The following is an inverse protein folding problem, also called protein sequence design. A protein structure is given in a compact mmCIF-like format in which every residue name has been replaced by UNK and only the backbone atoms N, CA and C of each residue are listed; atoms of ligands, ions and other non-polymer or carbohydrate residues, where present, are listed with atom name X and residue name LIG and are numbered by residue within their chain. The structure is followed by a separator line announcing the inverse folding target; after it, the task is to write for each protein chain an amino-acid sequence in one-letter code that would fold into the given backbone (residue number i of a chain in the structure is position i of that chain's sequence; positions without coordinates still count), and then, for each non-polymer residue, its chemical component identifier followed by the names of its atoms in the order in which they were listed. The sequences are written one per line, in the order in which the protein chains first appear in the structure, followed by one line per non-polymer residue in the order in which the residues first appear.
data_IF_713619220057
#
_entry.id   IF_713619220057
#
_cell.length_a   1.000
_cell.length_b   1.000
_cell.length_c   1.000
_cell.angle_alpha   90.00
_cell.angle_beta   90.00
_cell.angle_gamma   90.00
#
_symmetry.space_group_name_H-M   'P 1'
#
loop_
_entity.id
_entity.type
_entity.pdbx_description
1 polymer ?
#
# COMPACT_ATOMS: atom_id res chain seq x y z
N UNK A 1 10.61 10.49 4.93
CA UNK A 1 9.98 9.41 4.11
C UNK A 1 8.92 10.64 3.44
N UNK A 2 7.54 10.79 3.70
CA UNK A 2 6.87 11.33 3.14
C UNK A 2 6.81 12.58 3.92
N UNK A 3 6.19 13.66 3.08
CA UNK A 3 6.08 14.90 3.35
C UNK A 3 5.08 15.60 2.60
N UNK A 4 3.62 15.25 3.20
CA UNK A 4 2.70 16.39 2.35
C UNK A 4 2.29 17.58 2.88
N UNK A 5 2.04 18.44 2.21
CA UNK A 5 1.59 19.61 2.40
C UNK A 5 0.78 20.58 1.08
N UNK A 6 -0.29 21.21 2.45
CA UNK A 6 -1.77 21.48 1.28
C UNK A 6 -2.31 21.01 0.31
N UNK A 7 -2.30 19.67 0.35
CA UNK A 7 -2.59 18.73 -0.60
C UNK A 7 -4.18 18.83 -0.74
N UNK A 8 -4.32 18.98 -2.25
CA UNK A 8 -5.86 19.19 -2.29
C UNK A 8 -5.92 18.24 -3.65
N UNK A 9 -7.21 17.56 -3.76
CA UNK A 9 -7.59 16.97 -4.85
C UNK A 9 -8.71 17.20 -5.03
N UNK A 10 -9.65 17.25 -6.47
CA UNK A 10 -10.70 18.10 -7.19
C UNK A 10 -10.51 17.31 -8.38
N UNK A 11 -11.77 16.47 -8.09
CA UNK A 11 -12.46 15.75 -9.25
C UNK A 11 -13.33 16.72 -10.24
N UNK A 12 -13.32 17.04 -11.19
CA UNK A 12 -14.38 17.52 -12.35
C UNK A 12 -14.88 16.82 -13.01
N UNK A 13 -16.35 17.02 -13.50
CA UNK A 13 -16.70 16.46 -14.62
C UNK A 13 -17.78 17.75 -15.30
N UNK A 14 -18.35 17.44 -16.49
CA UNK A 14 -18.70 18.57 -17.39
C UNK A 14 -19.96 19.27 -16.14
N UNK A 15 -20.57 19.04 -15.28
CA UNK A 15 -21.40 19.18 -14.29
C UNK A 15 -21.58 19.49 -12.98
N UNK A 16 -20.40 18.72 -11.96
CA UNK A 16 -19.88 18.92 -10.97
C UNK A 16 -19.19 18.51 -10.86
N UNK A 17 -18.65 19.14 -9.55
CA UNK A 17 -17.26 19.75 -8.87
C UNK A 17 -16.91 18.79 -7.77
N UNK A 18 -16.37 18.06 -7.06
CA UNK A 18 -15.91 17.04 -5.90
C UNK A 18 -14.62 17.42 -5.65
N UNK A 19 -14.88 17.61 -3.98
CA UNK A 19 -13.28 17.96 -3.66
C UNK A 19 -13.18 16.61 -2.45
N UNK A 20 -12.27 15.97 -3.05
CA UNK A 20 -11.96 14.51 -2.06
C UNK A 20 -11.21 14.74 -1.23
N UNK A 21 -9.67 15.79 -1.47
CA UNK A 21 -8.96 16.20 -0.91
C UNK A 21 -8.71 18.02 -0.34
N UNK A 22 -9.11 18.44 0.84
CA UNK A 22 -9.01 20.12 0.49
C UNK A 22 -7.93 20.33 1.81
N UNK A 23 -7.05 20.77 1.71
CA UNK A 23 -5.36 21.18 2.12
C UNK A 23 -4.63 20.30 3.16
N UNK A 24 -4.77 19.39 2.85
CA UNK A 24 -4.29 18.32 3.60
C UNK A 24 -2.80 18.38 3.93
N UNK A 25 -2.03 18.28 5.41
CA UNK A 25 -0.78 18.22 5.43
C UNK A 25 -0.05 17.30 6.53
N UNK A 26 0.59 16.47 6.50
CA UNK A 26 1.18 15.48 7.26
C UNK A 26 2.61 15.19 7.03
N UNK A 27 3.26 14.50 7.88
CA UNK A 27 4.55 14.02 7.91
C UNK A 27 4.58 12.24 8.12
N UNK A 28 5.23 11.30 7.78
CA UNK A 28 5.74 10.39 7.94
C UNK A 28 7.08 10.22 8.17
N UNK A 29 7.61 9.25 8.45
CA UNK A 29 9.75 9.15 8.54
C UNK A 29 9.41 7.50 8.58
N UNK A 30 10.85 7.70 8.24
CA UNK A 30 11.24 6.52 7.50
C UNK A 30 11.09 5.52 8.95
N UNK A 31 10.45 4.05 8.39
CA UNK A 31 10.31 3.29 9.37
C UNK A 31 8.69 3.19 10.40
N UNK A 32 8.04 4.32 9.95
CA UNK A 32 6.74 4.49 10.51
C UNK A 32 5.47 3.42 9.97
N UNK A 33 4.98 3.04 10.83
CA UNK A 33 3.72 2.41 10.72
C UNK A 33 2.13 3.43 10.92
N UNK A 34 1.70 4.08 9.82
CA UNK A 34 0.65 4.73 10.14
C UNK A 34 -0.60 4.08 9.48
N UNK A 35 -1.39 3.98 10.64
CA UNK A 35 -3.15 4.09 9.93
C UNK A 35 -3.48 5.43 9.45
N UNK A 36 -4.53 5.46 8.05
CA UNK A 36 -5.67 6.56 8.17
C UNK A 36 -6.73 6.13 8.27
N UNK A 37 -7.60 6.51 9.12
CA UNK A 37 -8.84 6.29 9.43
C UNK A 37 -10.35 7.49 8.76
N UNK A 38 -11.43 6.65 8.76
CA UNK A 38 -12.32 7.86 8.35
C UNK A 38 -13.31 7.07 7.86
N UNK A 39 -14.57 7.69 7.68
CA UNK A 39 -15.54 6.91 7.05
C UNK A 39 -15.58 7.21 5.63
N UNK A 40 -16.33 5.87 4.86
CA UNK A 40 -16.54 5.47 3.55
C UNK A 40 -16.81 6.73 2.80
N UNK A 41 -15.75 7.35 1.73
CA UNK A 41 -16.05 8.35 1.01
C UNK A 41 -15.74 9.64 1.34
N UNK A 42 -14.94 9.54 2.49
CA UNK A 42 -13.93 10.83 2.94
C UNK A 42 -12.21 11.34 2.03
N UNK A 43 -12.20 10.47 1.03
CA UNK A 43 -10.63 10.50 0.63
C UNK A 43 -9.76 9.82 1.04
N UNK A 44 -9.82 8.72 1.58
CA UNK A 44 -8.61 7.93 1.86
C UNK A 44 -7.93 7.19 0.70
N UNK A 45 -8.53 6.41 0.11
CA UNK A 45 -8.16 5.77 -1.36
C UNK A 45 -7.57 6.99 -2.08
N UNK A 46 -8.27 8.19 -2.35
CA UNK A 46 -7.75 9.11 -3.22
C UNK A 46 -6.42 9.59 -2.76
N UNK A 47 -6.54 9.30 -1.57
CA UNK A 47 -5.16 9.83 -0.84
C UNK A 47 -4.37 8.47 -0.80
N UNK A 48 -4.26 7.77 -0.83
CA UNK A 48 -3.65 6.22 -1.34
C UNK A 48 -3.42 6.23 -2.56
N UNK A 49 -4.12 6.74 -3.14
CA UNK A 49 -3.45 7.09 -4.47
C UNK A 49 -2.68 7.80 -5.16
N UNK A 50 -2.69 9.02 -4.49
CA UNK A 50 -1.90 10.13 -4.82
C UNK A 50 -0.63 9.57 -3.96
N UNK A 51 -0.52 9.11 -2.91
CA UNK A 51 0.95 8.42 -2.35
C UNK A 51 1.94 7.38 -2.73
N UNK A 52 0.81 6.89 -3.45
CA UNK A 52 1.27 5.59 -4.24
C UNK A 52 1.75 5.70 -6.05
N UNK A 53 1.60 7.25 -6.30
CA UNK A 53 2.02 7.65 -7.46
C UNK A 53 0.91 7.13 -8.75
N UNK A 54 -0.18 7.02 -8.35
CA UNK A 54 -0.97 6.57 -9.06
C UNK A 54 -1.89 7.36 -9.81
N UNK A 55 -2.27 8.67 -8.74
CA UNK A 55 -2.81 9.91 -9.59
C UNK A 55 -2.11 10.91 -8.98
N UNK A 56 -2.20 11.75 -9.38
CA UNK A 56 -1.76 13.51 -8.72
C UNK A 56 -2.43 13.92 -8.41
N UNK A 57 -2.10 15.01 -7.01
CA UNK A 57 -2.95 16.13 -6.63
C UNK A 57 -3.62 17.13 -7.80
N UNK A 58 -4.34 18.11 -7.28
CA UNK A 58 -4.78 18.78 -8.05
C UNK A 58 -3.75 20.18 -8.06
N UNK A 59 -3.62 20.23 -6.45
CA UNK A 59 -2.75 21.67 -5.64
C UNK A 59 -2.18 20.86 -4.40
N UNK A 60 -1.15 21.80 -4.03
CA UNK A 60 -0.29 21.42 -2.96
C UNK A 60 1.05 20.83 -3.44
N UNK A 61 2.40 20.13 -2.28
CA UNK A 61 3.11 19.45 -2.25
C UNK A 61 3.05 18.33 -1.68
N UNK A 62 3.71 17.18 -2.74
CA UNK A 62 4.44 15.97 -2.25
C UNK A 62 5.95 15.23 -2.17
N UNK A 63 5.92 15.59 -1.13
CA UNK A 63 7.32 14.73 -0.97
C UNK A 63 7.82 14.01 -0.49
N UNK A 64 8.43 12.43 -1.68
CA UNK A 64 8.58 11.59 -1.55
C UNK A 64 10.06 11.11 -1.76
N UNK A 65 10.49 10.33 -0.26
CA UNK A 65 12.30 10.04 -0.44
C UNK A 65 13.01 10.91 -0.51
N UNK A 66 12.35 12.14 0.02
CA UNK A 66 13.16 13.46 -0.22
C UNK A 66 13.47 13.55 -2.19
N UNK A 67 12.10 13.61 -2.86
CA UNK A 67 11.89 13.75 -4.15
C UNK A 67 10.67 14.80 -4.01
N UNK A 68 10.53 15.73 -4.55
CA UNK A 68 8.72 16.33 -4.98
C UNK A 68 8.12 15.78 -6.14
N UNK A 69 7.23 14.77 -5.80
CA UNK A 69 6.74 14.38 -6.43
C UNK A 69 5.20 14.42 -6.99
N UNK A 70 4.74 15.98 -6.33
CA UNK A 70 2.99 16.03 -7.23
C UNK A 70 3.14 16.22 -8.38
N UNK A 71 4.10 17.15 -9.29
CA UNK A 71 3.90 17.23 -10.81
C UNK A 71 4.40 16.67 -11.71
N UNK A 72 5.23 14.72 -11.02
CA UNK A 72 5.61 14.50 -12.28
C UNK A 72 4.64 13.68 -12.98
N UNK A 73 5.06 13.29 -14.22
CA UNK A 73 4.65 13.19 -15.40
C UNK A 73 4.11 11.37 -15.10
N UNK A 74 3.29 11.02 -15.88
CA UNK A 74 2.81 9.45 -15.78
C UNK A 74 4.26 8.45 -15.63
N UNK A 75 5.43 8.82 -16.52
CA UNK A 75 6.36 7.97 -17.15
C UNK A 75 7.54 8.23 -16.13
N UNK A 76 7.82 9.47 -15.41
CA UNK A 76 8.59 9.40 -14.64
C UNK A 76 7.89 9.09 -12.95
N UNK A 77 6.83 9.16 -12.23
CA UNK A 77 5.73 8.37 -11.82
C UNK A 77 5.77 6.90 -11.48
N UNK A 78 5.63 6.21 -13.00
CA UNK A 78 5.81 4.57 -13.32
C UNK A 78 7.38 4.46 -12.83
N UNK A 79 7.89 5.25 -13.42
CA UNK A 79 9.51 4.99 -12.79
C UNK A 79 9.97 4.87 -11.55
N UNK A 80 9.43 6.05 -10.63
CA UNK A 80 9.47 5.82 -9.39
C UNK A 80 8.98 5.11 -8.53
N UNK A 81 7.83 4.60 -9.11
CA UNK A 81 7.12 3.46 -8.28
C UNK A 81 7.82 2.25 -8.26
N UNK A 82 8.45 2.11 -9.05
CA UNK A 82 9.38 0.76 -9.15
C UNK A 82 10.29 0.28 -8.56
N UNK A 83 10.16 -0.34 -7.79
CA UNK A 83 11.27 -1.26 -6.65
C UNK A 83 11.14 0.10 -5.25
N UNK A 84 10.58 1.15 -5.06
CA UNK A 84 10.13 1.90 -4.06
C UNK A 84 8.93 1.49 -3.35
N UNK A 85 7.37 1.25 -3.84
CA UNK A 85 6.33 1.20 -3.41
C UNK A 85 5.65 0.19 -3.61
N UNK A 86 5.37 -0.68 -2.79
CA UNK A 86 4.41 -1.82 -2.37
C UNK A 86 3.05 -1.65 -2.26
N UNK A 87 2.04 -2.33 -3.32
CA UNK A 87 0.74 -1.84 -2.64
C UNK A 87 0.47 -3.66 -2.08
N UNK A 88 -1.20 -3.16 -1.37
CA UNK A 88 -1.19 -4.99 -0.91
C UNK A 88 -3.35 -3.96 -1.08
N UNK A 89 -3.57 -4.43 -1.49
CA UNK A 89 -5.42 -4.44 -1.44
C UNK A 89 -6.30 -5.06 -1.23
N UNK A 90 -7.22 -4.80 -0.68
CA UNK A 90 -8.83 -5.45 0.15
C UNK A 90 -8.99 -6.68 -1.03
N UNK A 91 -9.04 -6.44 -2.14
CA UNK A 91 -9.37 -7.49 -3.26
C UNK A 91 -8.73 -8.34 -3.69
N UNK A 92 -7.21 -8.07 -2.98
CA UNK A 92 -5.47 -9.37 -3.31
C UNK A 92 -5.23 -8.46 -5.04
N UNK A 93 -6.17 -8.34 -6.02
CA UNK A 93 -5.80 -7.54 -7.01
C UNK A 93 -4.52 -8.73 -7.94
N UNK A 94 -4.64 -10.04 -7.73
CA UNK A 94 -4.08 -10.82 -8.20
C UNK A 94 -4.27 -10.83 -9.96
N UNK A 95 -3.88 -11.45 -10.60
CA UNK A 95 -4.00 -11.93 -12.10
C UNK A 95 -3.85 -13.13 -12.40
N UNK A 96 -5.12 -13.29 -13.07
CA UNK A 96 -6.15 -14.30 -13.00
C UNK A 96 -5.29 -15.49 -13.41
N UNK A 97 -4.32 -15.17 -14.57
CA UNK A 97 -3.77 -15.92 -15.57
C UNK A 97 -3.01 -16.11 -15.49
N UNK A 98 -2.14 -15.88 -14.10
CA UNK A 98 -0.96 -15.95 -13.47
C UNK A 98 -0.68 -16.76 -12.34
N UNK A 99 -0.22 -18.20 -12.20
CA UNK A 99 0.17 -18.79 -10.88
C UNK A 99 0.73 -18.04 -9.41
N UNK A 100 1.08 -18.54 -8.56
CA UNK A 100 1.36 -17.84 -7.67
C UNK A 100 2.76 -17.29 -7.19
N UNK A 101 3.81 -18.22 -8.02
CA UNK A 101 5.27 -17.81 -8.79
C UNK A 101 5.22 -16.53 -9.34
N UNK A 102 4.41 -16.48 -10.54
CA UNK A 102 4.47 -15.90 -12.00
C UNK A 102 3.94 -14.31 -10.94
N UNK A 103 2.85 -14.18 -10.06
CA UNK A 103 2.21 -13.57 -9.37
C UNK A 103 3.12 -12.39 -8.79
N UNK A 104 3.99 -13.29 -8.15
CA UNK A 104 5.00 -12.78 -6.91
C UNK A 104 6.45 -12.45 -7.67
N UNK A 105 7.24 -12.79 -8.99
CA UNK A 105 7.81 -12.58 -10.01
C UNK A 105 7.52 -11.07 -10.42
N UNK A 106 6.14 -11.08 -11.04
CA UNK A 106 6.00 -9.97 -11.80
C UNK A 106 6.93 -8.59 -11.61
N UNK A 107 6.58 -8.29 -10.15
CA UNK A 107 7.19 -6.60 -9.82
C UNK A 107 8.75 -6.52 -10.50
N UNK A 108 9.33 -7.58 -10.11
CA UNK A 108 10.64 -8.10 -10.63
C UNK A 108 11.15 -8.13 -12.12
N UNK A 109 10.22 -8.68 -13.14
CA UNK A 109 10.27 -8.46 -14.28
C UNK A 109 10.48 -7.06 -14.70
N UNK A 110 9.99 -6.23 -13.95
CA UNK A 110 10.24 -4.88 -14.46
C UNK A 110 11.30 -3.77 -14.62
N UNK A 111 12.19 -5.10 -12.82
CA UNK A 111 13.56 -3.97 -12.54
C UNK A 111 14.91 -5.12 -13.17
N UNK A 112 16.03 -4.46 -13.76
CA UNK A 112 17.05 -4.94 -14.20
C UNK A 112 17.69 -6.24 -13.09
N UNK A 113 17.08 -7.20 -13.16
CA UNK A 113 17.38 -8.49 -11.95
C UNK A 113 17.38 -9.69 -13.42
N UNK A 114 18.66 -10.42 -12.99
CA UNK A 114 18.85 -11.91 -13.45
C UNK A 114 17.44 -12.52 -13.10
N UNK A 115 17.63 -13.61 -14.33
CA UNK A 115 16.52 -14.49 -13.76
C UNK A 115 16.80 -15.53 -12.77
N UNK A 116 18.33 -15.72 -12.64
CA UNK A 116 18.41 -16.42 -11.41
C UNK A 116 18.35 -15.46 -9.96
N UNK A 117 18.59 -14.47 -9.88
CA UNK A 117 18.08 -13.47 -8.74
C UNK A 117 16.41 -12.99 -8.35
N UNK A 118 16.03 -13.05 -10.25
CA UNK A 118 14.33 -13.12 -9.32
C UNK A 118 14.14 -14.45 -8.33
N UNK A 119 14.59 -15.86 -9.28
CA UNK A 119 13.75 -16.63 -8.89
C UNK A 119 14.53 -17.32 -7.03
N UNK A 120 15.37 -16.49 -7.14
CA UNK A 120 15.85 -16.66 -5.70
C UNK A 120 15.03 -15.79 -4.92
N UNK A 121 14.38 -14.83 -5.43
CA UNK A 121 13.94 -13.46 -4.14
C UNK A 121 12.67 -14.20 -4.47
N UNK A 122 12.15 -14.99 -5.13
CA UNK A 122 10.10 -15.11 -5.17
C UNK A 122 10.76 -16.72 -4.60
N UNK A 123 11.53 -17.53 -4.61
CA UNK A 123 12.09 -18.68 -3.75
C UNK A 123 11.43 -18.42 -1.94
N UNK A 124 12.51 -17.34 -1.90
CA UNK A 124 12.72 -16.53 -0.08
C UNK A 124 11.61 -16.14 0.16
N UNK A 125 10.81 -15.15 -0.35
CA UNK A 125 9.67 -14.88 -0.16
C UNK A 125 8.61 -15.86 0.16
N UNK A 126 8.67 -16.53 -0.89
CA UNK A 126 7.37 -17.57 -0.56
C UNK A 126 7.60 -18.54 0.43
N UNK A 127 8.86 -18.85 0.80
CA UNK A 127 8.76 -19.58 2.06
C UNK A 127 8.77 -18.55 3.18
N UNK A 128 8.85 -17.50 3.42
CA UNK A 128 8.38 -16.63 4.37
C UNK A 128 7.33 -16.44 4.93
N UNK A 129 6.38 -16.10 3.73
CA UNK A 129 4.64 -16.15 3.26
C UNK A 129 3.68 -17.60 3.33
N UNK A 130 4.98 -18.67 3.74
CA UNK A 130 4.51 -19.96 3.72
C UNK A 130 3.04 -20.45 2.76
N UNK A 131 3.54 -19.97 1.67
CA UNK A 131 3.45 -20.51 0.09
C UNK A 131 3.38 -21.25 -0.68
N UNK A 132 4.78 -21.72 -0.27
CA UNK A 132 5.59 -22.65 -1.74
C UNK A 132 5.11 -23.37 -2.09
N UNK A 133 4.45 -24.57 -0.96
CA UNK A 133 3.21 -25.24 -1.84
C UNK A 133 2.07 -25.03 -2.29
N UNK A 134 2.41 -23.94 -2.57
CA UNK A 134 1.50 -23.42 -3.49
C UNK A 134 1.41 -22.52 -5.26
N UNK A 135 2.80 -22.43 -5.51
CA UNK A 135 3.78 -21.81 -6.17
C UNK A 135 2.81 -22.14 -7.82
N UNK A 136 2.58 -23.00 -8.32
CA UNK A 136 1.55 -23.41 -9.66
C UNK A 136 -0.13 -23.57 -9.50
N UNK A 137 -0.33 -23.14 -8.41
CA UNK A 137 -1.70 -22.76 -8.26
C UNK A 137 -1.96 -21.37 -9.01
N UNK A 138 -3.03 -21.14 -9.50
CA UNK A 138 -3.57 -20.26 -9.74
C UNK A 138 -4.69 -19.57 -8.70
N UNK A 139 -5.11 -18.04 -8.86
CA UNK A 139 -5.62 -17.31 -7.63
C UNK A 139 -7.06 -18.03 -7.58
N UNK A 140 -7.54 -18.17 -8.40
CA UNK A 140 -9.13 -19.58 -7.94
C UNK A 140 -8.64 -20.54 -7.41
N UNK A 141 -7.74 -20.94 -7.19
CA UNK A 141 -7.66 -22.31 -6.35
C UNK A 141 -6.80 -22.12 -4.60
N UNK A 142 -6.99 -20.57 -4.51
CA UNK A 142 -6.65 -20.18 -3.18
C UNK A 142 -7.77 -19.72 -2.47
N UNK A 143 -7.77 -19.52 -0.69
CA UNK A 143 -8.08 -19.31 -0.03
C UNK A 143 -7.87 -18.03 0.13
N UNK A 144 -9.00 -17.25 0.81
CA UNK A 144 -8.86 -16.02 0.89
C UNK A 144 -7.46 -15.31 1.34
N UNK A 145 -7.82 -15.81 2.30
CA UNK A 145 -5.71 -15.26 3.42
C UNK A 145 -4.40 -15.74 2.48
N UNK A 146 -4.58 -17.13 1.81
CA UNK A 146 -3.70 -17.29 0.64
C UNK A 146 -3.40 -17.00 -0.31
N UNK A 147 -4.87 -16.12 -0.90
CA UNK A 147 -4.51 -14.57 -1.84
C UNK A 147 -3.92 -13.27 -1.27
N UNK A 148 -4.36 -13.15 0.04
CA UNK A 148 -3.60 -12.01 0.69
C UNK A 148 -2.31 -12.11 1.00
N UNK A 149 -2.01 -13.28 1.39
CA UNK A 149 -0.31 -13.70 1.37
C UNK A 149 0.13 -13.64 0.04
N UNK A 150 0.08 -14.10 -0.88
CA UNK A 150 0.63 -13.68 -2.11
C UNK A 150 0.26 -12.50 -2.52
N UNK A 151 -0.44 -11.74 -2.71
CA UNK A 151 -0.39 -10.14 -2.74
C UNK A 151 0.38 -9.21 -1.66
N UNK A 152 0.90 -9.62 -0.64
CA UNK A 152 1.90 -9.41 0.67
C UNK A 152 3.26 -9.76 -0.58
N UNK A 153 3.39 -11.31 -0.50
CA UNK A 153 4.92 -11.35 -1.21
C UNK A 153 4.81 -10.37 -2.80
N UNK A 154 4.10 -10.34 -3.21
CA UNK A 154 3.96 -9.46 -4.74
C UNK A 154 4.63 -8.09 -4.01
N UNK A 155 3.70 -7.53 -2.99
CA UNK A 155 4.28 -5.97 -2.74
C UNK A 155 5.71 -5.80 -2.06
N UNK A 156 6.22 -6.63 -1.16
CA UNK A 156 7.70 -7.00 -0.53
C UNK A 156 8.39 -7.44 -1.40
N UNK A 157 8.46 -8.44 -2.51
CA UNK A 157 9.61 -9.49 -3.47
C UNK A 157 11.03 -8.15 -4.38
N UNK A 158 10.48 -6.86 -3.83
CA UNK A 158 11.43 -5.98 -4.98
C UNK A 158 11.85 -5.75 -3.31
N UNK A 159 11.56 -5.37 -2.48
CA UNK A 159 12.47 -4.80 -1.33
C UNK A 159 11.89 -3.36 -1.23
N UNK A 160 10.46 -2.88 -1.40
CA UNK A 160 10.30 -1.22 -1.27
C UNK A 160 10.64 -1.14 -0.19
N UNK A 161 10.26 0.65 -0.06
CA UNK A 161 10.96 1.63 0.84
C UNK A 161 9.15 1.60 1.71
N UNK A 162 8.52 1.62 0.84
CA UNK A 162 6.80 1.74 1.13
C UNK A 162 6.06 1.16 0.68
N UNK A 163 5.04 0.45 1.94
CA UNK A 163 3.78 0.01 1.35
C UNK A 163 2.32 0.55 1.77
N UNK A 164 2.01 0.59 1.16
CA UNK A 164 0.61 1.35 1.14
C UNK A 164 -0.76 -0.04 1.11
N UNK A 165 -0.93 -0.21 2.15
CA UNK A 165 -1.95 -1.06 2.27
C UNK A 165 -4.13 -0.61 2.00
N UNK A 166 -4.19 -0.99 1.37
CA UNK A 166 -5.98 -0.46 0.98
C UNK A 166 -7.06 -1.37 1.76
N UNK A 167 -7.13 -1.12 3.36
CA UNK A 167 -8.06 -2.33 3.67
C UNK A 167 -7.20 -3.88 4.18
N UNK A 168 -6.23 -4.01 3.91
CA UNK A 168 -5.52 -5.22 3.78
C UNK A 168 -5.93 -6.63 4.70
N UNK A 169 -7.15 -6.34 5.78
CA UNK A 169 -8.38 -7.58 6.07
C UNK A 169 -9.31 -7.60 5.97
N UNK A 170 -10.15 -6.25 4.93
CA UNK A 170 -11.27 -6.15 4.78
C UNK A 170 -12.29 -7.70 3.85
N UNK A 171 -11.33 -8.39 3.20
CA UNK A 171 -12.20 -9.66 3.15
C UNK A 171 -11.79 -10.81 3.58
N UNK A 172 -11.13 -10.91 5.06
CA UNK A 172 -10.77 -12.02 5.59
C UNK A 172 -11.64 -12.24 6.31
N UNK A 173 -11.61 -13.79 7.34
CA UNK A 173 -12.06 -13.77 8.51
C UNK A 173 -11.01 -13.74 9.49
N UNK A 174 -11.44 -13.44 10.73
CA UNK A 174 -10.72 -12.89 11.70
C UNK A 174 -9.10 -13.14 11.98
N UNK A 175 -9.18 -14.65 11.72
CA UNK A 175 -7.86 -15.42 12.17
C UNK A 175 -6.90 -14.89 10.63
N UNK A 176 -7.41 -15.16 10.06
CA UNK A 176 -6.84 -14.55 8.12
C UNK A 176 -6.00 -13.14 8.83
N UNK A 177 -7.04 -12.16 9.02
CA UNK A 177 -7.09 -10.92 8.94
C UNK A 177 -5.68 -10.61 10.51
N UNK A 178 -5.68 -11.48 11.53
CA UNK A 178 -4.69 -11.07 12.25
C UNK A 178 -3.58 -11.50 11.78
N UNK A 179 -3.35 -13.04 11.01
CA UNK A 179 -1.84 -13.18 10.79
C UNK A 179 -1.65 -12.42 9.83
N UNK A 180 -2.10 -11.54 8.90
CA UNK A 180 -1.89 -10.38 8.06
C UNK A 180 -1.22 -9.40 8.71
N UNK A 181 -2.22 -8.78 9.15
CA UNK A 181 -1.89 -7.62 10.55
C UNK A 181 -0.07 -8.13 10.98
N UNK A 182 0.26 -9.24 11.61
CA UNK A 182 1.08 -9.92 12.40
C UNK A 182 2.20 -9.73 11.32
N UNK A 183 1.88 -10.59 10.03
CA UNK A 183 3.10 -10.08 8.93
C UNK A 183 3.26 -8.72 8.57
N UNK A 184 2.53 -7.65 8.69
CA UNK A 184 2.61 -6.41 8.21
C UNK A 184 3.63 -5.59 9.63
N UNK A 185 2.92 -6.00 10.23
CA UNK A 185 4.09 -5.85 12.14
C UNK A 185 5.49 -6.24 12.03
N UNK A 186 6.11 -7.33 11.48
CA UNK A 186 7.34 -8.28 11.12
C UNK A 186 7.85 -7.58 9.98
N UNK A 187 7.23 -6.72 8.90
CA UNK A 187 7.56 -6.30 8.00
C UNK A 187 8.43 -4.96 8.44
N UNK A 188 7.46 -4.14 8.92
CA UNK A 188 7.34 -2.29 9.75
C UNK A 188 8.76 -2.78 10.79
N UNK A 189 9.04 -3.56 11.47
CA UNK A 189 9.83 -3.85 12.41
C UNK A 189 11.36 -4.48 11.84
N UNK A 190 11.08 -4.19 10.55
CA UNK A 190 12.25 -4.58 9.89
C UNK A 190 12.90 -3.29 9.10
N UNK A 191 12.15 -2.08 9.33
CA UNK A 191 12.45 -0.85 8.95
C UNK A 191 11.09 -0.54 7.56
N UNK A 192 10.50 -1.01 6.87
CA UNK A 192 9.81 -0.94 6.14
C UNK A 192 8.69 0.11 6.73
N UNK A 193 8.72 1.30 5.82
CA UNK A 193 6.99 2.26 5.92
C UNK A 193 6.37 1.68 5.78
N UNK A 194 4.97 1.83 6.30
CA UNK A 194 3.61 1.23 6.03
C UNK A 194 2.73 2.53 6.25
N UNK A 195 2.13 2.39 4.94
CA UNK A 195 0.34 3.70 5.54
C UNK A 195 -0.25 2.60 5.00
N UNK A 196 -1.52 2.23 6.13
CA UNK A 196 -2.23 1.64 5.74
C UNK A 196 -3.47 2.43 6.07
N UNK A 197 -5.19 2.34 4.99
CA UNK A 197 -5.71 2.85 5.00
C UNK A 197 -6.81 1.82 5.95
N UNK A 198 -7.83 1.96 6.68
CA UNK A 198 -8.84 1.38 7.25
C UNK A 198 -10.06 2.16 7.77
N UNK A 199 -11.00 1.08 8.02
CA UNK A 199 -12.49 1.34 8.88
C UNK A 199 -11.84 0.75 10.22
N UNK A 200 -11.52 -0.34 10.79
CA UNK A 200 -11.12 -1.21 11.13
C UNK A 200 -10.32 -0.28 12.31
N UNK A 201 -11.24 0.27 13.90
CA UNK A 201 -10.14 0.21 15.11
C UNK A 201 -9.30 -0.83 15.64
N UNK A 202 -9.77 -1.99 15.33
CA UNK A 202 -8.35 -3.29 15.82
C UNK A 202 -7.48 -2.83 14.73
N UNK A 203 -7.62 -2.81 13.70
CA UNK A 203 -6.49 -3.11 12.78
C UNK A 203 -5.24 -1.35 12.88
N UNK A 204 -6.24 -0.68 13.05
CA UNK A 204 -5.13 0.79 13.16
C UNK A 204 -4.83 0.79 14.82
N UNK A 205 -5.22 0.28 15.13
CA UNK A 205 -4.50 0.30 16.78
C UNK A 205 -3.13 -0.95 16.67
N UNK A 206 -3.15 -1.26 15.47
CA UNK A 206 -1.67 -2.26 14.91
C UNK A 206 -0.72 -1.35 14.58
N UNK A 207 -1.04 0.02 14.32
CA UNK A 207 0.06 0.86 13.60
C UNK A 207 0.19 1.55 14.82
N UNK A 208 1.51 2.76 14.79
CA UNK A 208 2.33 3.44 15.54
C UNK A 208 1.39 5.07 15.88
N UNK A 209 1.06 5.07 15.05
CA UNK A 209 0.21 6.46 14.81
C UNK A 209 -1.02 5.98 13.93
N UNK A 210 -2.27 7.03 14.69
CA UNK A 210 -3.28 7.19 13.26
C UNK A 210 -3.76 8.50 13.16
N UNK A 211 -4.05 8.42 11.97
CA UNK A 211 -4.66 10.20 11.27
C UNK A 211 -5.44 9.52 10.72
N UNK A 212 -7.18 10.74 11.20
CA UNK A 212 -8.24 10.58 10.90
C UNK A 212 -8.60 11.54 9.73
N UNK A 213 -9.22 10.94 9.02
CA UNK A 213 -9.41 11.50 7.85
C UNK A 213 -11.40 11.95 7.40
N UNK A 214 -11.87 13.27 7.53
CA UNK A 214 -12.93 13.52 7.68
C UNK A 214 -13.22 14.64 6.43
N UNK A 215 -14.24 14.37 5.48
CA UNK A 215 -14.69 14.83 4.31
C UNK A 215 -13.37 15.92 3.76
N UNK A 216 -12.03 15.29 3.20
CA UNK A 216 -11.26 15.42 2.96
C UNK A 216 -9.98 16.53 3.30
N UNK A 217 -10.14 15.87 5.27
CA UNK A 217 -9.41 17.07 6.00
C UNK A 217 -9.12 15.96 6.76
N UNK A 218 -7.52 16.39 7.47
CA UNK A 218 -7.28 15.82 9.14
C UNK A 218 -7.74 16.51 9.65
N UNK A 219 -8.46 15.38 10.71
CA UNK A 219 -9.54 15.75 11.50
C UNK A 219 -8.64 15.47 12.99
N UNK A 220 -8.05 14.54 13.05
CA UNK A 220 -7.01 14.13 14.35
C UNK A 220 -5.72 13.14 13.18
N UNK A 221 -4.92 13.37 14.50
CA UNK A 221 -3.22 13.13 14.06
C UNK A 221 -2.35 12.47 15.44
N UNK A 222 -2.47 11.36 15.47
CA UNK A 222 -2.42 10.88 17.46
C UNK A 222 -1.35 9.53 17.16
N UNK A 223 -0.24 9.99 18.47
CA UNK A 223 0.21 8.32 18.38
C UNK A 223 -0.36 7.44 19.43
N UNK A 224 -0.31 6.25 19.01
CA UNK A 224 -1.30 5.10 19.64
C UNK A 224 -0.40 4.78 20.46
N UNK A 225 -0.58 4.38 21.71
CA UNK A 225 0.29 3.25 22.59
C UNK A 225 0.26 1.69 22.29
N UNK A 226 1.35 1.58 22.05
CA UNK A 226 1.89 0.03 21.78
C UNK A 226 1.70 -0.50 22.79
#
# INVERSE_FOLDING_TARGET
MIKVSNLSKIFRTEEIETTALNGVSFEIKDGEFVAIMGPSGCGKSTLLNILGLLDNPTSGSYELLGTEVANLKEKERTKFRKGNIGFVFQSFNLIDELNVYENIELPLRYLNISASERKQKVTDIMKRMNISHRAQHFPQQLSGGQQQRVAIARAVVAGPKLILADEPTGNLDSKNGKEVMDLLKELNAEGTTIVMVTHSQKDAACAQRTIDLFDGQIVSDVKNEL
#
